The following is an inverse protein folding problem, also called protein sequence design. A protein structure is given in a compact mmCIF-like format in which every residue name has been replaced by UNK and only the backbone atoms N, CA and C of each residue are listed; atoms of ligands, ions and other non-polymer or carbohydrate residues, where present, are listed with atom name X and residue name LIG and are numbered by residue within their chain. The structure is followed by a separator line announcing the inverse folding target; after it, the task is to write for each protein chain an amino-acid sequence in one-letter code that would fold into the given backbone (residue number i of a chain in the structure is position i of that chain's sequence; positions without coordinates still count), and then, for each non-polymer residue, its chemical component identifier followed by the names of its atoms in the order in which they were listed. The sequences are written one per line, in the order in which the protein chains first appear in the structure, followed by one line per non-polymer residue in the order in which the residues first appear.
data_IF_850944579703
#
_entry.id   IF_850944579703
#
_cell.length_a   1.000
_cell.length_b   1.000
_cell.length_c   1.000
_cell.angle_alpha   90.00
_cell.angle_beta   90.00
_cell.angle_gamma   90.00
#
_symmetry.space_group_name_H-M   'P 1'
#
loop_
_entity.id
_entity.type
_entity.pdbx_description
1 polymer ?
#
# COMPACT_ATOMS: atom_id res chain seq x y z
N UNK A 1 15.11 -36.62 25.61
CA UNK A 1 15.22 -35.84 24.31
C UNK A 1 16.33 -35.25 23.72
N UNK A 2 16.91 -35.88 23.07
CA UNK A 2 18.46 -35.66 22.58
C UNK A 2 18.01 -34.80 21.30
N UNK A 3 17.36 -34.89 20.13
CA UNK A 3 17.25 -34.91 18.81
C UNK A 3 16.77 -32.80 19.14
N UNK A 4 16.31 -33.00 20.33
CA UNK A 4 15.68 -31.42 20.70
C UNK A 4 17.44 -30.49 21.31
N UNK A 5 17.77 -31.83 22.78
CA UNK A 5 19.04 -30.55 22.70
C UNK A 5 20.32 -30.42 21.62
N UNK A 6 20.48 -31.36 20.47
CA UNK A 6 20.96 -30.89 19.10
C UNK A 6 20.34 -30.02 18.31
N UNK A 7 19.00 -29.75 18.10
CA UNK A 7 18.26 -28.95 17.66
C UNK A 7 18.85 -27.72 18.17
N UNK A 8 18.72 -27.24 19.35
CA UNK A 8 19.02 -26.10 20.16
C UNK A 8 20.82 -25.51 20.12
N UNK A 9 21.66 -26.48 20.06
CA UNK A 9 22.94 -26.29 19.50
C UNK A 9 22.63 -25.63 18.04
N UNK A 10 22.51 -26.20 16.87
CA UNK A 10 22.22 -26.24 15.78
C UNK A 10 21.85 -24.71 15.65
N UNK A 11 20.78 -24.42 16.14
CA UNK A 11 19.89 -23.14 16.24
C UNK A 11 20.92 -21.78 16.71
N UNK A 12 21.79 -22.14 17.79
CA UNK A 12 22.10 -21.07 18.12
C UNK A 12 23.62 -20.59 17.29
N UNK A 13 23.97 -21.67 16.42
CA UNK A 13 25.31 -21.46 15.50
C UNK A 13 24.34 -20.91 14.14
N UNK A 14 23.32 -20.83 14.23
CA UNK A 14 21.97 -20.27 12.83
C UNK A 14 21.85 -19.08 13.80
N UNK A 15 22.40 -18.37 14.56
CA UNK A 15 21.78 -17.48 15.05
C UNK A 15 21.84 -15.61 14.29
N UNK A 16 23.03 -16.34 13.06
CA UNK A 16 22.97 -14.65 12.10
C UNK A 16 21.92 -14.45 11.32
N UNK A 17 21.27 -14.97 10.49
CA UNK A 17 20.26 -15.11 9.73
C UNK A 17 19.10 -14.26 10.48
N UNK A 18 19.04 -14.73 11.90
CA UNK A 18 17.67 -14.19 12.87
C UNK A 18 18.01 -13.02 13.26
N UNK A 19 19.10 -12.81 13.71
CA UNK A 19 19.84 -11.21 14.00
C UNK A 19 19.39 -10.37 12.29
N UNK A 20 19.67 -11.07 11.31
CA UNK A 20 19.96 -10.10 10.07
C UNK A 20 18.37 -9.73 9.47
N UNK A 21 17.60 -11.14 9.39
CA UNK A 21 16.45 -10.77 9.25
C UNK A 21 15.47 -9.68 10.61
N UNK A 22 15.79 -10.01 12.24
CA UNK A 22 14.98 -8.96 12.57
C UNK A 22 15.88 -7.48 13.00
N UNK A 23 17.04 -6.99 12.09
CA UNK A 23 17.39 -6.09 11.95
C UNK A 23 16.51 -5.57 10.40
N UNK A 24 16.67 -5.91 9.71
CA UNK A 24 15.97 -5.44 8.37
C UNK A 24 14.59 -5.30 8.99
N UNK A 25 14.06 -6.09 9.73
CA UNK A 25 12.50 -5.76 10.09
C UNK A 25 12.37 -4.37 10.62
N UNK A 26 13.22 -4.06 11.92
CA UNK A 26 13.77 -2.87 12.56
C UNK A 26 13.93 -1.40 11.83
N UNK A 27 14.92 -2.03 10.79
CA UNK A 27 15.34 -0.46 9.81
C UNK A 27 14.04 -0.38 8.84
N UNK A 28 13.22 -1.31 8.02
CA UNK A 28 12.90 -0.59 7.10
C UNK A 28 10.99 -0.29 7.83
N UNK A 29 10.65 -1.70 9.26
CA UNK A 29 9.62 -0.93 9.85
C UNK A 29 9.27 0.11 10.96
N UNK A 30 10.08 0.67 10.81
CA UNK A 30 10.84 2.25 11.92
C UNK A 30 11.21 3.04 10.39
N UNK A 31 11.86 3.00 9.76
CA UNK A 31 12.29 4.17 8.39
C UNK A 31 11.43 4.34 7.76
N UNK A 32 10.07 3.92 7.62
CA UNK A 32 8.82 4.22 6.83
C UNK A 32 8.10 5.18 7.83
N UNK A 33 8.22 5.54 8.67
CA UNK A 33 7.82 6.64 9.11
C UNK A 33 7.68 8.12 8.72
N UNK A 34 8.38 8.57 7.67
CA UNK A 34 8.64 9.75 7.13
C UNK A 34 7.06 9.60 5.76
N UNK A 35 6.53 8.53 5.52
CA UNK A 35 5.56 9.03 4.99
C UNK A 35 3.98 9.30 5.41
N UNK A 36 4.30 9.42 6.17
CA UNK A 36 2.80 9.25 6.90
C UNK A 36 2.67 10.52 7.91
N UNK A 37 3.22 11.58 7.42
CA UNK A 37 2.89 13.08 7.47
C UNK A 37 1.81 13.20 6.00
N UNK A 38 1.57 12.69 5.03
CA UNK A 38 0.64 12.74 4.11
C UNK A 38 -0.87 12.18 4.38
N UNK A 39 -1.06 11.27 5.40
CA UNK A 39 -2.55 11.07 5.80
C UNK A 39 -3.25 11.93 6.92
N UNK A 40 -2.50 12.24 7.26
CA UNK A 40 -3.48 13.39 8.52
C UNK A 40 -3.81 14.88 8.04
N UNK A 41 -3.43 15.04 6.90
CA UNK A 41 -4.69 16.56 6.01
C UNK A 41 -4.14 15.90 5.20
N UNK A 42 -5.64 15.55 5.13
CA UNK A 42 -6.22 16.04 3.45
C UNK A 42 -6.34 17.20 2.62
N UNK A 43 -4.99 17.40 2.38
CA UNK A 43 -4.23 18.48 1.72
C UNK A 43 -4.52 17.90 0.34
N UNK A 44 -5.75 18.96 -0.04
CA UNK A 44 -6.32 18.40 -1.73
C UNK A 44 -5.05 18.50 -2.44
N UNK A 45 -4.79 17.52 -2.96
CA UNK A 45 -3.32 17.69 -4.07
C UNK A 45 -4.39 18.24 -4.51
N UNK A 46 -3.68 19.35 -5.25
CA UNK A 46 -4.52 20.10 -6.56
C UNK A 46 -3.94 19.43 -8.34
N UNK A 47 -4.87 19.02 -8.78
CA UNK A 47 -4.73 18.23 -9.83
C UNK A 47 -4.24 18.82 -11.13
N UNK A 48 -3.22 18.65 -11.79
CA UNK A 48 -2.36 18.87 -12.75
C UNK A 48 -3.59 18.81 -14.10
N UNK A 49 -4.00 19.41 -14.68
CA UNK A 49 -4.49 20.19 -15.94
C UNK A 49 -4.74 21.13 -16.94
N UNK A 50 -5.50 21.48 -17.97
CA UNK A 50 -5.24 22.32 -19.11
C UNK A 50 -6.56 22.64 -19.55
N UNK A 51 -7.06 23.88 -19.66
CA UNK A 51 -8.12 24.06 -20.00
C UNK A 51 -7.59 25.19 -21.29
N UNK A 52 -8.29 24.55 -22.37
CA UNK A 52 -8.62 25.02 -23.63
C UNK A 52 -10.24 25.72 -23.87
N UNK A 53 -10.01 27.42 -23.61
CA UNK A 53 -10.72 27.73 -23.99
C UNK A 53 -11.24 28.29 -25.25
N UNK A 54 -12.23 28.03 -26.00
CA UNK A 54 -12.92 28.16 -27.24
C UNK A 54 -14.10 29.23 -26.89
N UNK A 55 -14.39 29.54 -25.79
CA UNK A 55 -15.36 31.07 -25.82
C UNK A 55 -14.88 31.85 -25.44
N UNK A 56 -15.68 33.36 -25.39
CA UNK A 56 -15.19 34.67 -24.74
C UNK A 56 -15.11 34.30 -22.76
N UNK A 57 -13.72 35.05 -22.65
CA UNK A 57 -13.59 35.01 -21.56
C UNK A 57 -14.16 36.05 -20.44
N UNK A 58 -15.48 35.73 -20.04
CA UNK A 58 -16.47 36.74 -20.33
C UNK A 58 -17.32 35.83 -18.60
N UNK A 59 -18.03 36.96 -18.03
CA UNK A 59 -19.15 36.40 -16.96
C UNK A 59 -18.80 34.91 -16.34
N UNK A 60 -19.82 33.93 -16.68
CA UNK A 60 -19.56 32.78 -16.27
C UNK A 60 -18.55 32.25 -16.49
N UNK A 61 -18.04 31.84 -17.76
CA UNK A 61 -16.76 30.83 -18.71
C UNK A 61 -15.87 31.40 -17.68
N UNK A 62 -15.20 32.85 -17.44
CA UNK A 62 -14.36 33.13 -17.00
C UNK A 62 -14.23 33.10 -15.33
N UNK A 63 -15.62 32.97 -14.35
CA UNK A 63 -15.72 32.17 -13.46
C UNK A 63 -15.46 31.36 -13.33
N UNK A 64 -16.07 30.63 -14.26
CA UNK A 64 -15.71 28.98 -14.01
C UNK A 64 -13.79 28.33 -13.90
N UNK A 65 -13.22 29.14 -15.03
CA UNK A 65 -11.54 29.08 -15.67
C UNK A 65 -11.34 29.73 -14.10
N UNK A 66 -11.54 30.99 -12.88
CA UNK A 66 -10.84 30.88 -12.40
C UNK A 66 -11.59 30.17 -11.58
N UNK A 67 -11.99 29.42 -10.87
CA UNK A 67 -12.53 28.38 -9.87
C UNK A 67 -11.84 27.16 -10.34
N UNK A 68 -11.12 27.02 -11.48
CA UNK A 68 -10.48 25.82 -11.82
C UNK A 68 -9.22 26.07 -11.12
N UNK A 69 -8.70 27.34 -12.09
CA UNK A 69 -7.44 27.29 -11.69
C UNK A 69 -7.13 27.58 -10.24
N UNK A 70 -7.76 28.55 -9.70
CA UNK A 70 -7.57 28.64 -7.77
C UNK A 70 -7.72 26.63 -7.19
N UNK A 71 -8.13 25.81 -7.43
CA UNK A 71 -8.31 24.37 -6.78
C UNK A 71 -7.57 23.40 -7.53
N UNK A 72 -6.42 24.17 -9.03
CA UNK A 72 -5.59 23.27 -10.02
C UNK A 72 -4.49 23.43 -9.79
N UNK A 73 -3.53 23.07 -10.57
CA UNK A 73 -2.48 23.40 -11.25
C UNK A 73 -2.43 23.70 -12.82
N UNK A 74 -2.82 24.92 -13.29
CA UNK A 74 -2.98 24.65 -14.56
C UNK A 74 -2.27 24.92 -15.53
N UNK A 75 -1.54 24.42 -16.46
CA UNK A 75 -0.33 24.18 -17.27
C UNK A 75 -0.50 25.13 -18.61
N UNK A 76 -0.12 25.84 -19.03
CA UNK A 76 -0.08 26.29 -20.20
C UNK A 76 0.81 25.26 -21.70
N UNK A 77 -0.06 24.33 -22.15
CA UNK A 77 0.68 23.59 -23.49
C UNK A 77 -0.01 24.01 -24.57
N UNK A 78 1.07 24.09 -25.47
CA UNK A 78 0.62 24.60 -26.70
C UNK A 78 -0.85 23.77 -27.53
N UNK A 79 -1.90 24.20 -28.02
CA UNK A 79 -3.23 24.27 -28.44
C UNK A 79 -3.25 23.01 -29.69
N UNK A 80 -1.89 22.24 -29.58
CA UNK A 80 -1.63 21.38 -30.94
C UNK A 80 -2.31 19.76 -30.12
N UNK A 81 -3.26 19.12 -30.69
CA UNK A 81 -3.49 17.65 -30.17
C UNK A 81 -2.61 16.74 -30.37
N UNK A 82 -1.37 16.70 -30.91
CA UNK A 82 -0.50 15.37 -30.58
C UNK A 82 0.36 15.97 -29.09
N UNK A 83 0.69 17.18 -29.47
CA UNK A 83 1.27 17.83 -27.52
C UNK A 83 0.41 17.39 -26.57
N UNK A 84 -1.24 17.85 -26.65
CA UNK A 84 -1.62 17.44 -25.73
C UNK A 84 -1.97 16.08 -25.31
N UNK A 85 -2.10 15.17 -26.04
CA UNK A 85 -1.81 13.78 -26.23
C UNK A 85 -0.99 13.40 -25.53
N UNK A 86 0.23 13.56 -26.05
CA UNK A 86 1.83 13.46 -25.34
C UNK A 86 1.67 13.92 -24.14
N UNK A 87 1.32 14.81 -23.58
CA UNK A 87 1.15 15.56 -22.10
C UNK A 87 0.17 14.46 -21.30
N UNK A 88 -0.68 14.02 -21.76
CA UNK A 88 -1.48 13.10 -20.57
C UNK A 88 -0.84 11.82 -20.64
N UNK A 89 -0.29 11.05 -21.53
CA UNK A 89 1.02 9.99 -22.22
C UNK A 89 1.42 9.99 -21.37
N UNK A 90 2.59 10.91 -21.20
CA UNK A 90 3.56 10.91 -20.86
C UNK A 90 3.36 11.72 -18.67
N UNK A 91 2.13 12.02 -18.60
CA UNK A 91 1.39 12.00 -17.29
C UNK A 91 1.55 13.46 -16.72
N UNK A 92 2.00 14.47 -17.66
CA UNK A 92 2.72 15.54 -17.50
C UNK A 92 1.61 16.34 -16.81
N UNK A 93 -0.01 15.78 -16.93
CA UNK A 93 -1.47 16.51 -16.95
C UNK A 93 -2.28 15.62 -17.07
N UNK A 94 -2.98 15.43 -15.99
CA UNK A 94 -4.23 14.20 -15.90
C UNK A 94 -5.60 14.59 -16.22
N UNK A 95 -5.61 15.55 -16.78
CA UNK A 95 -6.83 16.13 -17.19
C UNK A 95 -6.65 17.30 -18.04
N UNK A 96 -7.71 17.42 -19.23
CA UNK A 96 -7.65 18.42 -19.72
C UNK A 96 -9.48 18.57 -20.22
N UNK A 97 -9.45 20.43 -20.41
CA UNK A 97 -10.95 20.86 -20.15
C UNK A 97 -10.81 21.75 -21.65
N UNK A 98 -11.81 21.23 -22.41
CA UNK A 98 -11.94 21.64 -24.15
C UNK A 98 -13.46 22.23 -23.45
N UNK A 99 -13.83 23.97 -23.35
CA UNK A 99 -14.74 25.16 -23.13
C UNK A 99 -15.50 24.55 -24.81
N UNK A 100 -16.40 24.85 -24.96
CA UNK A 100 -16.47 24.99 -26.66
C UNK A 100 -17.11 26.33 -26.50
N UNK A 101 -17.01 26.84 -28.37
CA UNK A 101 -17.84 27.95 -28.52
C UNK A 101 -18.77 28.13 -28.44
N UNK A 102 -19.28 29.44 -27.12
CA UNK A 102 -20.68 29.88 -27.06
C UNK A 102 -21.21 29.39 -25.99
N UNK A 103 -20.33 28.86 -24.85
CA UNK A 103 -20.42 27.59 -23.62
C UNK A 103 -21.23 28.99 -22.72
N UNK A 104 -21.32 30.29 -22.54
CA UNK A 104 -21.62 30.82 -21.65
C UNK A 104 -23.08 30.99 -22.57
N UNK A 105 -23.33 31.70 -23.57
CA UNK A 105 -24.39 31.74 -23.76
C UNK A 105 -26.08 30.75 -23.79
N UNK A 106 -25.34 29.48 -23.97
CA UNK A 106 -26.09 28.85 -24.16
C UNK A 106 -26.26 28.17 -22.33
N UNK A 107 -25.12 28.35 -21.57
CA UNK A 107 -25.37 27.96 -20.60
C UNK A 107 -26.45 29.08 -19.70
N UNK A 108 -26.69 30.19 -20.20
CA UNK A 108 -27.36 31.16 -19.80
C UNK A 108 -28.79 30.91 -20.01
N UNK A 109 -28.94 30.12 -21.13
CA UNK A 109 -30.58 29.90 -21.95
C UNK A 109 -31.07 28.75 -21.17
N UNK A 110 -30.04 28.30 -20.23
CA UNK A 110 -30.40 26.83 -19.29
C UNK A 110 -30.49 25.66 -20.19
N UNK A 111 -29.64 25.84 -21.46
CA UNK A 111 -28.79 24.66 -22.05
C UNK A 111 -28.35 23.74 -20.96
N UNK A 112 -27.47 22.85 -21.22
CA UNK A 112 -26.42 22.51 -20.61
C UNK A 112 -25.55 21.69 -21.78
N UNK A 113 -24.30 22.88 -22.21
CA UNK A 113 -23.31 23.03 -23.10
C UNK A 113 -22.50 21.77 -22.47
N UNK A 114 -22.26 21.02 -23.36
CA UNK A 114 -21.31 19.64 -23.08
C UNK A 114 -19.32 19.89 -23.50
N UNK A 115 -19.15 19.97 -21.78
CA UNK A 115 -17.71 20.22 -21.89
C UNK A 115 -16.72 19.01 -22.42
N UNK A 116 -16.53 19.04 -23.45
CA UNK A 116 -15.45 17.99 -23.97
C UNK A 116 -14.02 17.54 -23.16
N UNK A 117 -13.73 16.43 -22.36
CA UNK A 117 -12.82 16.22 -21.89
C UNK A 117 -11.86 15.22 -22.39
N UNK A 118 -10.65 15.09 -21.88
CA UNK A 118 -9.38 13.99 -21.92
C UNK A 118 -8.94 13.85 -20.99
N UNK A 119 -8.56 12.42 -19.89
CA UNK A 119 -8.75 12.17 -18.96
C UNK A 119 -7.66 10.67 -18.61
N UNK A 120 -6.85 10.77 -17.88
CA UNK A 120 -5.75 9.95 -17.63
C UNK A 120 -6.35 8.70 -16.62
N UNK A 121 -7.73 9.01 -15.97
CA UNK A 121 -8.51 7.95 -15.40
C UNK A 121 -7.76 7.84 -14.02
N UNK A 122 -6.84 7.96 -13.43
CA UNK A 122 -6.18 8.22 -12.62
C UNK A 122 -7.10 9.17 -11.05
N UNK A 123 -5.89 9.55 -10.48
CA UNK A 123 -6.79 9.43 -9.05
C UNK A 123 -7.17 11.51 -9.23
N UNK A 124 -6.18 11.75 -9.90
CA UNK A 124 -5.66 13.57 -10.13
C UNK A 124 -6.91 13.65 -11.16
N UNK A 125 -7.14 12.86 -12.46
CA UNK A 125 -8.11 13.09 -13.40
C UNK A 125 -9.71 13.04 -12.57
N UNK A 126 -9.52 12.20 -11.72
CA UNK A 126 -11.10 12.27 -10.79
C UNK A 126 -11.15 13.11 -10.01
N UNK A 127 -10.33 13.97 -9.63
CA UNK A 127 -10.46 15.06 -8.74
C UNK A 127 -10.55 16.09 -9.61
N UNK A 128 -10.23 16.52 -10.89
CA UNK A 128 -10.12 17.29 -11.71
C UNK A 128 -11.63 17.14 -12.28
N UNK A 129 -12.25 16.26 -12.58
CA UNK A 129 -13.57 15.36 -12.85
C UNK A 129 -15.01 16.43 -11.55
N UNK A 130 -14.20 15.97 -10.75
CA UNK A 130 -15.21 16.44 -9.66
C UNK A 130 -15.28 17.90 -9.21
N UNK A 131 -14.18 18.60 -9.22
CA UNK A 131 -13.98 20.28 -9.35
C UNK A 131 -14.91 20.73 -10.23
N UNK A 132 -15.16 20.18 -11.95
CA UNK A 132 -15.38 20.43 -12.88
C UNK A 132 -17.25 20.26 -12.66
N UNK A 133 -17.23 19.28 -12.04
CA UNK A 133 -18.52 18.45 -11.73
C UNK A 133 -19.31 19.54 -10.64
N UNK A 134 -18.89 20.00 -9.96
CA UNK A 134 -19.19 20.85 -8.64
C UNK A 134 -19.50 21.98 -8.72
N UNK A 135 -18.71 22.73 -9.85
CA UNK A 135 -18.95 24.28 -10.52
C UNK A 135 -20.23 24.16 -11.24
N UNK A 136 -20.08 23.15 -12.27
CA UNK A 136 -21.35 22.98 -13.08
C UNK A 136 -22.46 22.89 -12.27
N UNK A 137 -23.02 21.76 -11.70
CA UNK A 137 -24.18 21.46 -10.41
C UNK A 137 -24.43 23.08 -10.17
N UNK A 138 -23.57 23.36 -9.12
CA UNK A 138 -23.86 24.70 -8.58
C UNK A 138 -24.40 25.90 -9.37
N UNK A 139 -24.07 26.05 -10.16
CA UNK A 139 -24.38 27.21 -11.40
C UNK A 139 -25.68 26.80 -11.89
N UNK A 140 -25.81 25.21 -12.36
CA UNK A 140 -26.91 24.92 -13.03
C UNK A 140 -28.26 25.33 -12.09
N UNK A 141 -27.95 25.07 -10.50
CA UNK A 141 -28.91 25.47 -9.37
C UNK A 141 -29.42 27.15 -10.05
N UNK A 142 -28.30 27.75 -9.61
CA UNK A 142 -28.59 29.36 -9.86
C UNK A 142 -29.43 30.00 -11.16
N UNK A 143 -28.36 29.15 -11.83
CA UNK A 143 -29.48 30.03 -13.36
C UNK A 143 -30.85 30.11 -13.48
N UNK A 144 -31.06 28.78 -12.68
CA UNK A 144 -32.48 28.83 -12.76
C UNK A 144 -33.55 29.27 -11.73
N UNK A 145 -33.07 30.07 -10.82
CA UNK A 145 -33.76 30.89 -9.92
C UNK A 145 -32.91 32.30 -10.26
N UNK A 146 -32.38 32.53 -10.57
CA UNK A 146 -31.57 34.35 -10.61
C UNK A 146 -31.83 34.90 -12.44
N UNK A 147 -32.14 35.64 -12.66
CA UNK A 147 -32.25 36.42 -13.56
C UNK A 147 -30.97 36.94 -14.41
N UNK A 148 -30.20 37.03 -13.22
CA UNK A 148 -29.24 38.05 -13.26
C UNK A 148 -27.79 37.39 -13.12
N UNK A 149 -26.93 37.53 -14.31
CA UNK A 149 -25.47 36.50 -14.37
C UNK A 149 -24.53 36.87 -13.05
N UNK A 150 -24.43 38.52 -12.85
CA UNK A 150 -23.20 38.14 -11.78
C UNK A 150 -23.86 37.91 -10.56
N UNK A 151 -25.40 37.65 -9.82
CA UNK A 151 -25.77 37.29 -8.86
C UNK A 151 -25.43 35.83 -9.04
N UNK A 152 -25.56 35.22 -10.42
CA UNK A 152 -25.23 33.39 -10.35
C UNK A 152 -23.85 33.60 -9.78
N UNK A 153 -22.88 34.30 -10.63
CA UNK A 153 -21.82 33.81 -9.95
C UNK A 153 -21.26 34.62 -8.81
N UNK A 154 -21.70 35.46 -8.10
CA UNK A 154 -21.88 35.73 -6.69
C UNK A 154 -22.39 34.61 -5.66
N UNK A 155 -23.50 33.85 -6.36
CA UNK A 155 -24.05 32.72 -5.83
C UNK A 155 -23.43 31.27 -5.14
N UNK A 156 -23.03 31.57 -6.64
CA UNK A 156 -21.94 29.89 -6.90
C UNK A 156 -21.03 30.55 -6.65
N UNK A 157 -20.12 30.88 -5.83
CA UNK A 157 -18.39 31.74 -5.32
C UNK A 157 -18.73 31.76 -4.11
N UNK A 158 -20.04 32.08 -3.35
CA UNK A 158 -20.57 31.75 -1.80
C UNK A 158 -20.59 30.52 -1.77
N UNK A 159 -21.20 29.69 -2.80
CA UNK A 159 -21.45 28.22 -1.97
C UNK A 159 -20.87 27.49 -2.21
N UNK A 160 -19.62 27.90 -3.09
CA UNK A 160 -17.98 26.81 -3.53
C UNK A 160 -17.36 27.35 -2.45
N UNK A 161 -17.08 28.27 -1.70
CA UNK A 161 -16.48 28.72 -0.94
C UNK A 161 -16.57 28.08 0.46
N UNK A 162 -18.09 27.95 1.04
CA UNK A 162 -18.24 26.77 1.68
C UNK A 162 -17.61 25.58 2.28
N UNK A 163 -16.07 25.59 2.14
CA UNK A 163 -15.88 23.97 2.54
C UNK A 163 -16.59 23.27 4.03
N UNK A 164 -17.30 22.19 3.52
CA UNK A 164 -17.63 21.63 4.84
C UNK A 164 -16.10 20.77 5.33
N UNK A 165 -16.25 21.34 6.47
CA UNK A 165 -15.11 20.79 7.17
C UNK A 165 -15.87 19.50 7.49
N UNK A 166 -15.42 18.62 7.03
CA UNK A 166 -15.18 17.03 7.39
C UNK A 166 -14.13 16.53 8.47
N UNK A 167 -14.86 16.72 9.25
CA UNK A 167 -13.72 15.99 10.70
C UNK A 167 -14.43 14.53 10.60
N UNK A 168 -13.60 13.88 10.36
CA UNK A 168 -13.17 12.38 10.04
C UNK A 168 -12.68 11.91 11.70
N UNK A 169 -13.64 12.22 12.68
CA UNK A 169 -13.13 11.05 14.05
C UNK A 169 -13.12 10.20 13.77
N UNK A 170 -11.90 9.60 13.50
CA UNK A 170 -11.40 8.41 14.00
C UNK A 170 -10.89 8.34 15.28
N UNK A 171 -11.43 7.46 15.94
CA UNK A 171 -11.31 7.12 17.28
C UNK A 171 -9.57 6.71 17.21
N UNK A 172 -8.83 6.59 16.36
CA UNK A 172 -7.33 6.07 16.36
C UNK A 172 -6.92 6.76 15.02
N UNK A 173 -6.13 7.47 15.23
CA UNK A 173 -4.85 8.22 13.92
C UNK A 173 -5.13 7.09 13.10
N UNK A 174 -4.96 7.17 11.53
CA UNK A 174 -4.68 7.11 10.73
C UNK A 174 -3.38 6.23 9.99
N UNK A 175 -2.23 7.49 10.64
CA UNK A 175 -1.17 7.63 10.67
C UNK A 175 -0.58 6.12 11.64
N UNK A 176 -1.12 5.88 12.85
CA UNK A 176 -0.85 5.22 13.64
C UNK A 176 -1.46 3.70 13.00
N UNK A 177 -2.43 3.69 12.91
CA UNK A 177 -3.16 2.41 11.90
C UNK A 177 -2.27 1.94 11.06
N UNK A 178 -1.10 2.79 9.74
CA UNK A 178 -0.70 2.95 8.89
C UNK A 178 0.98 2.27 9.17
N UNK A 179 1.69 2.83 10.46
CA UNK A 179 2.69 2.40 11.07
C UNK A 179 2.46 1.00 11.71
N UNK A 180 1.15 0.64 12.61
CA UNK A 180 0.90 -0.69 12.57
C UNK A 180 1.04 -1.76 11.87
N UNK A 181 0.53 -1.44 10.39
CA UNK A 181 -0.08 -2.06 9.37
C UNK A 181 2.09 -2.43 8.72
N UNK A 182 1.95 -1.54 8.23
CA UNK A 182 3.46 -1.58 7.42
C UNK A 182 4.55 -2.12 8.61
N UNK A 183 4.67 -2.20 9.94
CA UNK A 183 5.33 -3.27 10.91
C UNK A 183 5.20 -4.58 10.17
N UNK A 184 3.87 -4.56 10.61
CA UNK A 184 3.15 -6.20 10.51
C UNK A 184 3.85 -7.10 9.04
N UNK A 185 3.98 -6.25 7.58
CA UNK A 185 4.29 -6.54 6.29
C UNK A 185 5.41 -7.09 6.34
N UNK A 186 6.74 -6.09 7.33
CA UNK A 186 8.27 -6.45 7.56
C UNK A 186 8.10 -7.87 8.18
N UNK A 187 7.48 -7.75 9.42
CA UNK A 187 7.60 -8.72 10.42
C UNK A 187 6.90 -10.16 9.40
N UNK A 188 5.89 -10.18 8.92
CA UNK A 188 5.55 -11.19 7.78
C UNK A 188 6.90 -11.52 6.80
N UNK A 189 7.17 -10.28 6.32
CA UNK A 189 8.22 -11.24 5.42
C UNK A 189 9.45 -11.42 6.08
N UNK A 190 10.19 -10.73 7.10
CA UNK A 190 10.95 -11.63 8.17
C UNK A 190 10.73 -12.61 8.79
N UNK A 191 9.36 -13.06 9.37
CA UNK A 191 9.30 -14.93 9.64
C UNK A 191 9.27 -15.82 8.17
N UNK A 192 8.87 -15.36 7.07
CA UNK A 192 8.91 -16.08 5.71
C UNK A 192 10.17 -16.44 5.58
N UNK A 193 11.10 -15.63 5.56
CA UNK A 193 12.25 -15.87 5.02
C UNK A 193 13.36 -16.40 5.88
N UNK A 194 13.31 -15.41 7.35
CA UNK A 194 13.97 -15.82 8.10
C UNK A 194 13.50 -17.80 8.90
N UNK A 195 12.42 -17.43 8.63
CA UNK A 195 11.62 -19.52 8.78
C UNK A 195 12.29 -20.11 7.57
N UNK A 196 12.19 -19.95 7.04
CA UNK A 196 12.68 -21.01 5.53
C UNK A 196 14.06 -21.18 5.79
N UNK A 197 14.71 -19.79 6.06
CA UNK A 197 16.45 -19.73 6.01
C UNK A 197 16.65 -21.07 7.21
N UNK A 198 16.14 -20.33 8.41
CA UNK A 198 16.47 -21.02 9.36
C UNK A 198 16.11 -22.75 9.51
N UNK A 199 15.06 -22.57 9.42
CA UNK A 199 14.41 -24.19 9.29
C UNK A 199 15.13 -24.91 8.32
N UNK A 200 15.39 -24.57 7.04
CA UNK A 200 15.67 -25.55 6.05
C UNK A 200 17.46 -26.31 6.24
N UNK A 201 18.58 -24.81 7.20
CA UNK A 201 19.08 -25.11 7.47
C UNK A 201 19.49 -26.20 8.34
N UNK A 202 18.30 -25.87 9.43
CA UNK A 202 18.74 -26.88 10.31
C UNK A 202 18.22 -28.63 9.64
N UNK A 203 17.05 -28.59 9.36
CA UNK A 203 16.96 -29.50 8.30
C UNK A 203 17.79 -30.27 7.56
N UNK A 204 18.75 -29.51 6.58
CA UNK A 204 20.00 -29.64 6.51
C UNK A 204 21.13 -30.31 7.03
N UNK A 205 21.19 -29.68 8.44
CA UNK A 205 21.97 -30.36 8.89
C UNK A 205 21.37 -31.94 9.75
N UNK A 206 21.11 -31.88 9.81
CA UNK A 206 20.22 -32.93 10.77
C UNK A 206 19.88 -34.24 9.47
N UNK A 207 19.98 -33.86 8.09
CA UNK A 207 20.37 -34.38 7.13
C UNK A 207 21.93 -34.93 6.50
N UNK A 208 22.93 -34.42 7.22
CA UNK A 208 23.94 -34.93 6.66
C UNK A 208 24.29 -36.41 6.78
N UNK A 209 24.87 -37.27 5.77
CA UNK A 209 25.27 -38.51 6.11
C UNK A 209 25.66 -39.04 7.91
N UNK A 210 26.65 -38.24 8.19
CA UNK A 210 27.24 -38.87 9.15
C UNK A 210 26.46 -38.65 10.54
N UNK A 211 25.42 -37.40 11.04
CA UNK A 211 24.55 -37.35 11.75
C UNK A 211 23.23 -38.48 11.37
N UNK A 212 23.24 -38.39 10.10
CA UNK A 212 21.83 -39.94 9.77
C UNK A 212 22.55 -41.08 9.76
N UNK A 213 23.48 -41.37 9.64
CA UNK A 213 24.02 -43.10 10.31
C UNK A 213 24.16 -42.90 11.45
N UNK A 214 24.07 -42.19 12.31
CA UNK A 214 24.66 -42.22 13.70
C UNK A 214 22.68 -42.15 14.56
N UNK A 215 22.05 -41.69 13.70
CA UNK A 215 20.53 -41.52 13.84
C UNK A 215 19.75 -42.79 13.95
N UNK A 216 20.35 -43.37 12.79
CA UNK A 216 19.90 -44.89 12.02
C UNK A 216 20.51 -46.48 13.00
N UNK A 217 21.39 -45.85 13.74
CA UNK A 217 22.32 -46.86 14.53
C UNK A 217 21.29 -46.85 16.13
N UNK A 218 21.17 -45.62 16.20
CA UNK A 218 20.67 -44.92 17.61
C UNK A 218 19.19 -45.79 17.70
N UNK A 219 18.60 -45.54 19.48
CA UNK A 219 17.61 -46.39 19.83
C UNK A 219 16.08 -45.96 19.41
N UNK A 220 16.22 -44.61 18.58
CA UNK A 220 15.59 -43.86 18.40
C UNK A 220 14.89 -44.03 17.17
N UNK A 221 13.10 -44.30 17.59
CA UNK A 221 12.31 -44.57 16.24
C UNK A 221 11.79 -43.29 15.62
N UNK A 222 12.11 -43.66 14.33
CA UNK A 222 11.66 -42.64 13.57
C UNK A 222 10.77 -41.84 13.42
N UNK A 223 9.32 -41.97 14.01
CA UNK A 223 8.33 -41.53 14.09
C UNK A 223 8.44 -40.61 15.22
N UNK A 224 9.50 -41.19 16.58
CA UNK A 224 9.30 -39.81 17.68
C UNK A 224 10.88 -38.94 16.94
N UNK A 225 11.71 -39.11 16.09
CA UNK A 225 12.54 -38.33 15.65
C UNK A 225 11.62 -37.45 14.93
N UNK A 226 10.82 -37.78 14.28
CA UNK A 226 10.02 -36.86 12.92
C UNK A 226 9.12 -35.73 13.66
N UNK A 227 8.74 -36.19 15.00
CA UNK A 227 7.74 -35.82 16.16
C UNK A 227 8.54 -34.51 16.61
N UNK A 228 9.97 -34.95 17.72
CA UNK A 228 10.61 -34.09 17.63
C UNK A 228 11.36 -33.06 17.07
N UNK A 229 11.75 -33.24 16.26
CA UNK A 229 11.99 -32.23 14.87
C UNK A 229 10.92 -31.23 14.67
N UNK A 230 10.06 -31.82 14.14
CA UNK A 230 8.55 -30.84 13.85
C UNK A 230 8.33 -29.63 15.33
N UNK A 231 8.41 -30.59 16.19
CA UNK A 231 7.91 -29.80 17.56
C UNK A 231 8.98 -28.97 17.99
N UNK A 232 10.56 -28.97 17.27
CA UNK A 232 11.09 -28.13 17.64
C UNK A 232 11.23 -27.06 16.55
N UNK A 233 11.33 -27.13 15.69
CA UNK A 233 10.88 -26.01 14.93
C UNK A 233 9.37 -25.38 14.70
N UNK A 234 8.24 -25.91 15.43
CA UNK A 234 7.10 -25.11 15.61
C UNK A 234 7.42 -24.04 16.85
N UNK A 235 8.43 -24.52 18.40
CA UNK A 235 9.06 -23.85 18.56
C UNK A 235 9.81 -22.85 19.05
N UNK A 236 10.42 -22.92 17.66
CA UNK A 236 11.45 -21.75 16.89
C UNK A 236 10.76 -20.74 16.27
N UNK A 237 9.74 -21.28 15.64
CA UNK A 237 8.84 -20.42 14.74
C UNK A 237 7.61 -19.74 15.74
N UNK A 238 7.14 -20.21 16.72
CA UNK A 238 6.23 -19.24 17.75
C UNK A 238 7.17 -18.24 19.09
N UNK A 239 8.41 -18.66 19.33
CA UNK A 239 8.99 -18.33 19.61
C UNK A 239 9.81 -16.50 18.51
N UNK A 240 10.09 -16.96 17.32
CA UNK A 240 10.57 -15.94 16.52
C UNK A 240 9.00 -15.07 16.41
N UNK A 241 7.84 -15.54 16.38
CA UNK A 241 7.09 -14.56 16.41
C UNK A 241 6.46 -14.06 17.53
N UNK A 242 7.12 -14.52 18.84
CA UNK A 242 6.36 -13.87 20.24
C UNK A 242 8.09 -12.63 20.24
N UNK A 243 9.35 -13.26 19.41
CA UNK A 243 10.04 -12.14 19.61
C UNK A 243 9.33 -10.48 19.01
N UNK A 244 9.29 -10.90 17.18
CA UNK A 244 8.92 -9.97 17.00
C UNK A 244 6.96 -9.09 17.34
N UNK A 245 6.39 -9.57 18.06
CA UNK A 245 5.57 -9.05 18.77
C UNK A 245 6.19 -8.16 19.84
N UNK A 246 6.97 -8.57 21.09
CA UNK A 246 7.73 -8.01 21.94
C UNK A 246 8.34 -6.87 21.61
N UNK A 247 9.06 -6.86 19.69
CA UNK A 247 9.88 -5.82 19.62
C UNK A 247 8.54 -4.46 19.02
N UNK A 248 7.41 -5.23 18.79
CA UNK A 248 6.09 -4.31 18.09
C UNK A 248 5.90 -3.42 19.27
N UNK A 249 5.80 -4.52 20.34
CA UNK A 249 5.35 -3.66 21.74
C UNK A 249 6.14 -2.21 22.27
N UNK A 250 7.42 -2.60 21.87
CA UNK A 250 8.46 -1.28 22.59
C UNK A 250 8.17 -0.43 21.15
N UNK A 251 8.08 -1.03 19.88
CA UNK A 251 8.26 0.53 19.02
C UNK A 251 7.42 1.14 18.48
N UNK A 252 6.06 0.51 18.91
CA UNK A 252 4.47 1.13 18.75
C UNK A 252 3.97 1.59 19.48
N UNK A 253 4.57 1.07 20.59
CA UNK A 253 3.72 1.50 21.81
C UNK A 253 2.30 1.08 22.24
N UNK A 254 1.22 2.48 22.07
CA UNK A 254 -0.42 1.46 22.64
C UNK A 254 -1.10 0.75 21.88
N UNK A 255 -0.65 1.34 20.34
CA UNK A 255 -1.30 1.08 19.42
C UNK A 255 -1.55 -0.82 19.46
N UNK A 256 -0.42 -1.23 19.71
CA UNK A 256 -0.12 -2.97 19.64
C UNK A 256 -1.21 -3.39 20.52
N UNK A 257 -2.38 -2.27 21.33
CA UNK A 257 -2.81 -3.06 22.60
C UNK A 257 -4.23 -3.10 22.23
N UNK A 258 -4.49 -2.32 21.08
CA UNK A 258 -5.42 -2.03 20.26
C UNK A 258 -6.44 -2.99 19.83
N UNK A 259 -7.44 -2.67 19.64
CA UNK A 259 -8.54 -4.11 18.64
C UNK A 259 -7.73 -4.15 17.71
N UNK A 260 -7.41 -3.30 16.99
CA UNK A 260 -6.69 -3.30 15.32
C UNK A 260 -4.82 -3.98 15.69
N UNK A 261 -4.34 -3.82 16.42
CA UNK A 261 -3.20 -4.12 17.05
C UNK A 261 -3.31 -5.85 17.44
N UNK A 262 -3.98 -6.17 18.34
CA UNK A 262 -4.89 -7.29 18.53
C UNK A 262 -5.34 -8.34 17.23
N UNK A 263 -5.92 -8.02 16.17
CA UNK A 263 -6.23 -8.65 15.24
C UNK A 263 -4.64 -8.71 14.49
N UNK A 264 -3.63 -7.77 14.58
CA UNK A 264 -2.71 -7.97 13.46
C UNK A 264 -1.92 -9.09 13.87
N UNK A 265 -1.98 -9.22 15.83
CA UNK A 265 -0.83 -10.47 16.20
C UNK A 265 -1.58 -11.54 15.63
N UNK A 266 -2.73 -11.67 16.50
CA UNK A 266 -3.39 -12.81 15.65
C UNK A 266 -3.41 -13.48 14.45
N UNK A 267 -3.34 -12.38 13.33
CA UNK A 267 -3.14 -12.72 11.82
C UNK A 267 -2.01 -13.07 11.62
N UNK A 268 -0.69 -12.62 12.59
CA UNK A 268 0.72 -13.15 12.56
C UNK A 268 1.00 -14.58 13.34
N UNK A 269 0.43 -14.56 13.73
CA UNK A 269 0.34 -15.75 14.61
C UNK A 269 0.04 -16.97 13.42
N UNK A 270 -0.94 -17.15 12.88
CA UNK A 270 -1.50 -17.53 11.72
C UNK A 270 -0.62 -18.21 10.55
N UNK A 271 -0.24 -16.94 10.11
CA UNK A 271 0.97 -16.28 9.20
C UNK A 271 2.21 -17.41 9.64
N UNK A 272 2.41 -17.41 10.75
CA UNK A 272 4.06 -17.95 11.09
C UNK A 272 3.69 -19.60 11.42
N UNK A 273 2.69 -19.97 11.58
CA UNK A 273 2.55 -21.70 11.54
C UNK A 273 1.95 -21.74 10.03
N UNK A 274 1.93 -20.92 9.44
CA UNK A 274 1.63 -21.28 7.63
C UNK A 274 3.22 -21.42 6.98
N UNK A 275 3.82 -20.30 7.57
CA UNK A 275 5.61 -20.17 7.56
C UNK A 275 6.26 -21.66 8.00
N UNK A 276 6.31 -22.10 8.60
CA UNK A 276 6.36 -23.33 9.03
C UNK A 276 6.26 -24.33 8.62
N UNK A 277 4.81 -24.60 7.90
CA UNK A 277 4.39 -25.80 7.04
C UNK A 277 5.14 -25.65 5.92
N UNK A 278 5.54 -24.13 5.29
CA UNK A 278 6.04 -24.06 3.94
C UNK A 278 7.36 -24.52 4.15
N UNK A 279 8.18 -24.04 5.10
CA UNK A 279 9.75 -24.21 5.42
C UNK A 279 10.06 -25.52 5.94
N UNK A 280 8.85 -26.62 6.27
CA UNK A 280 8.88 -27.74 6.89
C UNK A 280 9.04 -28.18 5.51
N UNK A 281 8.40 -28.05 4.34
CA UNK A 281 7.93 -28.81 2.94
C UNK A 281 9.33 -28.43 2.23
N UNK A 282 9.70 -27.17 2.15
CA UNK A 282 10.80 -26.82 1.33
C UNK A 282 12.28 -27.84 1.64
N UNK A 283 12.27 -27.54 3.43
CA UNK A 283 13.33 -28.09 3.56
C UNK A 283 13.72 -29.87 3.61
N UNK A 284 12.20 -30.26 3.15
CA UNK A 284 12.87 -31.60 3.46
C UNK A 284 12.56 -32.07 1.50
N UNK A 285 12.32 -31.29 0.78
CA UNK A 285 12.19 -31.21 -0.73
C UNK A 285 13.90 -30.87 -0.89
N UNK A 286 14.84 -30.06 -0.03
CA UNK A 286 15.91 -29.27 -0.71
C UNK A 286 17.30 -30.21 -0.17
N UNK A 287 18.15 -30.40 -0.69
CA UNK A 287 19.15 -31.07 -0.45
C UNK A 287 20.48 -30.15 -0.38
N UNK A 288 20.06 -29.08 -1.22
CA UNK A 288 21.55 -28.28 -1.47
C UNK A 288 21.56 -26.63 -0.88
N UNK A 289 22.07 -25.93 0.05
CA UNK A 289 22.16 -24.97 1.01
C UNK A 289 22.03 -23.85 0.11
N UNK A 290 22.87 -23.79 -1.45
CA UNK A 290 22.61 -22.68 -2.62
C UNK A 290 20.96 -22.51 -3.15
N UNK A 291 20.43 -23.64 -3.03
CA UNK A 291 18.95 -23.76 -3.79
C UNK A 291 18.16 -23.02 -2.32
N UNK A 292 18.56 -23.13 -1.16
CA UNK A 292 17.76 -22.25 -0.32
C UNK A 292 17.81 -21.48 -0.45
N UNK A 293 18.84 -20.52 -1.15
CA UNK A 293 18.56 -18.95 -1.01
C UNK A 293 17.80 -18.60 -2.26
N UNK A 294 17.87 -18.97 -3.41
CA UNK A 294 17.06 -19.03 -4.79
C UNK A 294 15.59 -19.04 -4.25
N UNK A 295 15.73 -20.28 -3.21
CA UNK A 295 14.05 -20.05 -2.88
C UNK A 295 13.38 -19.30 -2.18
N UNK A 296 14.66 -18.91 -1.23
CA UNK A 296 13.96 -17.86 -0.45
C UNK A 296 13.84 -16.53 -1.05
N UNK A 297 14.35 -16.00 -1.60
CA UNK A 297 14.40 -14.95 -2.93
C UNK A 297 13.21 -15.18 -3.62
N UNK A 298 12.87 -16.29 -4.04
CA UNK A 298 11.35 -16.85 -4.67
C UNK A 298 9.87 -16.30 -4.17
N UNK A 299 10.03 -17.35 -3.07
CA UNK A 299 8.91 -17.37 -2.16
C UNK A 299 8.61 -16.08 -1.76
N UNK A 300 9.80 -15.87 -0.52
CA UNK A 300 9.53 -14.75 0.36
C UNK A 300 9.81 -13.42 -0.28
N UNK A 301 10.91 -13.02 -0.97
CA UNK A 301 10.54 -10.99 -1.44
C UNK A 301 9.72 -11.70 -2.62
N UNK A 302 9.94 -12.32 -3.42
CA UNK A 302 8.56 -12.36 -4.63
C UNK A 302 6.85 -12.68 -3.90
N UNK A 303 6.58 -13.47 -2.70
CA UNK A 303 5.70 -13.37 -2.81
C UNK A 303 5.13 -11.52 -1.90
N UNK A 304 5.97 -10.85 -1.03
CA UNK A 304 6.25 -9.48 -0.83
C UNK A 304 5.82 -8.63 -1.52
N UNK A 305 6.51 -8.85 -2.75
CA UNK A 305 6.32 -7.75 -3.82
C UNK A 305 5.01 -8.04 -4.75
N UNK A 306 4.33 -8.70 -4.78
CA UNK A 306 2.86 -8.92 -5.37
C UNK A 306 1.51 -9.18 -4.43
N UNK A 307 1.83 -9.39 -2.89
CA UNK A 307 1.39 -9.48 -2.07
C UNK A 307 0.39 -8.16 -1.06
N UNK A 308 1.16 -6.93 -1.36
CA UNK A 308 0.84 -5.81 -1.07
C UNK A 308 2.08 -5.26 0.16
N UNK A 309 3.42 -6.38 0.72
CA UNK A 309 3.59 -5.83 1.93
C UNK A 309 4.80 -4.41 1.45
N UNK A 310 5.51 -4.99 -0.03
CA UNK A 310 6.29 -4.06 -0.33
C UNK A 310 6.36 -2.55 -0.94
N UNK A 311 5.09 -3.29 -1.77
CA UNK A 311 4.52 -2.05 -3.03
C UNK A 311 2.85 -2.49 -2.39
N UNK A 312 1.95 -0.97 -2.32
CA UNK A 312 0.68 -0.89 -2.40
C UNK A 312 -0.09 -1.53 -3.18
N UNK A 313 -1.12 -2.65 -3.38
CA UNK A 313 -1.67 -3.38 -4.02
C UNK A 313 -2.55 -2.27 -4.80
N UNK A 314 -3.14 -1.15 -4.35
CA UNK A 314 -3.56 -0.10 -5.50
C UNK A 314 -2.66 0.20 -7.12
N UNK A 315 -1.26 0.41 -6.49
CA UNK A 315 -0.55 0.22 -7.57
C UNK A 315 -0.03 -0.85 -8.72
N UNK A 316 -0.54 -1.86 -8.24
CA UNK A 316 -0.65 -2.91 -9.11
C UNK A 316 -1.89 -3.25 -10.16
N UNK A 317 -1.03 -3.57 -11.65
CA UNK A 317 -2.24 -3.71 -12.24
C UNK A 317 -3.26 -4.86 -12.37
N UNK A 318 -4.44 -4.36 -12.54
CA UNK A 318 -5.57 -5.68 -12.67
C UNK A 318 -5.27 -6.78 -13.00
N UNK A 319 -4.49 -6.96 -13.87
CA UNK A 319 -4.01 -8.09 -14.90
C UNK A 319 -3.35 -9.32 -13.59
N UNK A 320 -3.20 -8.53 -12.49
CA UNK A 320 -1.77 -9.22 -11.30
C UNK A 320 -2.66 -9.61 -10.22
N UNK A 321 -3.88 -8.91 -10.03
CA UNK A 321 -4.86 -9.18 -8.59
C UNK A 321 -5.92 -9.80 -8.80
N UNK A 322 -5.89 -10.04 -10.65
CA UNK A 322 -7.23 -11.39 -10.58
C UNK A 322 -6.76 -12.66 -10.06
#
# INVERSE_FOLDING_TARGET
MIVFKTFLKVLYKCKMPVILFTVILILFGVMNDSTSDNTASFTASKPDLVIINQDEEEGITKSFIEYISENSNVKHIGNDNEQLDDALFYREVSYIIYIPEHFRSDFLKGENPKITVKSTGDYEANLAEMLVSRYLKAANVYIRELDSEDEVIRQVRETLSKQAQIEITTQIDGAEISRLVVFFNFANYSLLAGGIYVVCLILSSFKDDNIRKRTMISSVNEKQYNRQLLFSNSLFMIFLWALYCILGSVLLGDIMFTVQGLICVLNSLIFSLCCLTISFLIGNLINNKNAINGIINVVALGSSFLCGPFIPMEWLPDSILA
#
